data_IF_856941264204
#
_entry.id   IF_856941264204
#
_cell.length_a   1.000
_cell.length_b   1.000
_cell.length_c   1.000
_cell.angle_alpha   90.00
_cell.angle_beta   90.00
_cell.angle_gamma   90.00
#
_symmetry.space_group_name_H-M   'P 1'
#
loop_
_entity.id
_entity.type
_entity.pdbx_description
1 polymer ?
#
# COMPACT_ATOMS: atom_id res chain seq x y z
N UNK A 1 -19.12 -14.33 4.41
CA UNK A 1 -17.96 -13.32 4.62
C UNK A 1 -16.98 -12.27 3.44
N UNK A 2 -17.82 -11.04 3.12
CA UNK A 2 -16.92 -10.97 1.95
C UNK A 2 -15.54 -10.83 1.89
N UNK A 3 -15.27 -10.79 0.41
CA UNK A 3 -13.33 -10.43 0.20
C UNK A 3 -13.16 -9.26 0.29
N UNK A 4 -12.19 -8.64 1.26
CA UNK A 4 -11.43 -7.29 1.28
C UNK A 4 -10.98 -6.94 0.02
N UNK A 5 -11.32 -6.01 -0.76
CA UNK A 5 -10.48 -5.55 -1.43
C UNK A 5 -9.75 -3.92 -1.64
N UNK A 6 -8.82 -3.96 -2.53
CA UNK A 6 -8.27 -2.35 -2.57
C UNK A 6 -9.08 -2.79 -4.17
N UNK A 7 -9.34 -1.00 -4.51
CA UNK A 7 -9.97 -1.12 -6.07
C UNK A 7 -10.06 0.50 -6.16
N UNK A 8 -10.12 0.40 -7.54
CA UNK A 8 -9.83 1.95 -8.61
C UNK A 8 -11.45 2.09 -8.98
N UNK A 9 -11.17 2.60 -10.15
CA UNK A 9 -11.62 3.29 -11.17
C UNK A 9 -12.17 1.87 -12.33
N UNK A 10 -10.55 1.55 -12.72
CA UNK A 10 -10.80 -0.05 -13.24
C UNK A 10 -10.67 -1.36 -13.03
N UNK A 11 -11.14 -1.30 -12.05
CA UNK A 11 -11.28 -2.58 -10.94
C UNK A 11 -10.64 -2.98 -9.87
N UNK A 12 -10.28 -4.07 -9.43
CA UNK A 12 -9.85 -4.69 -8.11
C UNK A 12 -8.28 -4.86 -8.50
N UNK A 13 -7.72 -3.71 -7.85
CA UNK A 13 -6.26 -3.77 -7.32
C UNK A 13 -4.99 -4.97 -6.62
N UNK A 14 -6.25 -5.46 -5.37
CA UNK A 14 -5.58 -6.52 -5.06
C UNK A 14 -6.70 -7.09 -4.23
N UNK A 15 -7.00 -8.46 -3.54
CA UNK A 15 -7.33 -8.87 -2.80
C UNK A 15 -6.58 -8.72 -1.44
N UNK A 16 -7.14 -8.05 -0.50
CA UNK A 16 -6.10 -7.69 1.02
C UNK A 16 -5.81 -9.30 1.29
N UNK A 17 -4.56 -8.90 1.91
CA UNK A 17 -3.83 -10.43 2.26
C UNK A 17 -3.49 -11.71 1.85
N UNK A 18 -4.49 -11.93 0.58
CA UNK A 18 -3.72 -12.87 0.05
C UNK A 18 -3.20 -12.44 -1.48
N UNK A 19 -3.40 -11.67 -2.69
CA UNK A 19 -3.12 -11.22 -4.07
C UNK A 19 -3.10 -10.04 -4.71
N UNK A 20 -2.06 -9.28 -5.19
CA UNK A 20 -2.64 -8.23 -6.48
C UNK A 20 -3.50 -8.87 -7.29
N UNK A 21 -4.12 -7.95 -8.22
CA UNK A 21 -4.50 -7.95 -9.57
C UNK A 21 -3.64 -7.69 -10.45
N UNK A 22 -3.72 -8.80 -11.82
CA UNK A 22 -2.49 -8.77 -12.50
C UNK A 22 -2.67 -7.38 -13.37
N UNK A 23 -3.33 -6.67 -13.67
CA UNK A 23 -2.98 -5.54 -14.00
C UNK A 23 -2.15 -4.22 -13.01
N UNK A 24 -2.18 -4.73 -11.68
CA UNK A 24 -1.29 -3.50 -10.67
C UNK A 24 0.37 -4.44 -10.28
N UNK A 25 0.33 -5.29 -11.08
CA UNK A 25 2.04 -5.85 -10.87
C UNK A 25 3.18 -4.89 -11.35
N UNK A 26 3.89 -5.33 -10.30
CA UNK A 26 5.34 -4.17 -10.24
C UNK A 26 5.71 -4.60 -11.86
N UNK A 27 6.13 -3.82 -12.87
CA UNK A 27 7.07 -4.68 -13.98
C UNK A 27 8.67 -3.43 -14.20
N UNK A 28 9.12 -3.75 -15.07
CA UNK A 28 10.49 -3.08 -15.89
C UNK A 28 9.81 -1.40 -16.20
N UNK A 29 8.49 -1.87 -16.52
CA UNK A 29 8.47 0.32 -17.33
C UNK A 29 7.49 0.81 -15.50
N UNK A 30 7.24 0.16 -14.70
CA UNK A 30 6.92 1.07 -13.76
C UNK A 30 7.76 1.59 -13.11
N UNK A 31 7.41 2.98 -12.67
CA UNK A 31 8.24 4.25 -12.35
C UNK A 31 7.33 4.99 -11.37
N UNK A 32 6.75 5.13 -10.84
CA UNK A 32 6.03 5.36 -9.45
C UNK A 32 5.14 4.17 -8.97
N UNK A 33 5.38 3.97 -7.53
CA UNK A 33 4.37 2.83 -6.51
C UNK A 33 3.52 3.42 -5.68
N UNK A 34 2.60 3.02 -5.68
CA UNK A 34 1.74 2.54 -4.29
C UNK A 34 2.10 1.79 -3.45
N UNK A 35 2.30 2.07 -2.29
CA UNK A 35 2.87 0.86 -1.26
C UNK A 35 2.02 1.16 0.25
N UNK A 36 0.94 -0.10 0.35
CA UNK A 36 -0.03 0.08 1.55
C UNK A 36 0.44 -0.64 2.41
N UNK A 37 0.87 -0.62 4.20
CA UNK A 37 0.92 -0.76 5.00
C UNK A 37 -0.34 -1.12 5.71
N UNK A 38 -0.67 -1.89 5.79
CA UNK A 38 -2.29 -2.62 6.31
C UNK A 38 -1.48 -2.91 7.44
N UNK A 39 -2.93 -3.25 8.35
CA UNK A 39 -2.55 -3.20 10.03
C UNK A 39 -3.90 -4.25 10.89
N UNK A 40 -3.70 -4.63 11.60
CA UNK A 40 -4.88 -5.46 12.41
C UNK A 40 -4.58 -5.26 13.87
N UNK A 41 -6.03 -5.67 14.37
CA UNK A 41 -5.78 -5.27 15.99
C UNK A 41 -4.92 -5.10 16.80
N UNK A 42 -3.58 -6.14 16.24
CA UNK A 42 -2.30 -5.98 16.61
C UNK A 42 -1.55 -5.48 16.77
N UNK A 43 -1.71 -4.25 15.23
CA UNK A 43 -0.57 -3.43 15.12
C UNK A 43 -0.85 -1.76 15.20
N UNK A 44 -0.14 -1.26 15.97
CA UNK A 44 -0.18 0.49 15.81
C UNK A 44 0.34 1.63 14.73
N UNK A 45 -0.38 2.23 14.57
CA UNK A 45 -0.07 3.07 13.42
C UNK A 45 1.20 3.60 13.46
N UNK A 46 2.04 3.97 14.63
CA UNK A 46 3.35 4.21 14.64
C UNK A 46 4.44 2.78 13.78
N UNK A 47 3.82 1.82 14.54
CA UNK A 47 4.78 0.51 13.95
C UNK A 47 4.87 0.57 12.73
N UNK A 48 3.64 0.60 11.85
CA UNK A 48 3.76 0.60 10.67
C UNK A 48 4.25 1.39 10.15
N UNK A 49 3.85 2.85 10.11
CA UNK A 49 4.88 3.99 9.70
C UNK A 49 6.22 3.71 9.44
N UNK A 50 7.25 3.24 10.90
CA UNK A 50 7.98 2.94 10.92
C UNK A 50 8.50 1.74 9.57
N UNK A 51 7.36 0.82 9.65
CA UNK A 51 8.50 -0.29 8.73
C UNK A 51 8.27 0.35 7.11
N UNK A 52 6.75 1.01 6.73
CA UNK A 52 7.44 1.84 5.53
C UNK A 52 7.95 2.77 4.96
N UNK A 53 8.46 3.27 6.26
CA UNK A 53 9.52 4.30 5.88
C UNK A 53 10.91 3.06 6.08
N UNK A 54 11.12 1.93 6.47
CA UNK A 54 12.15 1.36 6.08
C UNK A 54 12.33 0.64 4.62
N UNK A 55 11.21 0.42 4.02
CA UNK A 55 10.80 -0.01 2.83
C UNK A 55 10.95 0.93 2.04
N UNK A 56 10.45 2.31 2.13
CA UNK A 56 11.15 3.49 1.10
C UNK A 56 12.40 3.94 1.00
N UNK A 57 13.12 3.89 2.26
CA UNK A 57 14.18 3.56 2.56
C UNK A 57 15.47 2.87 1.52
N UNK A 58 14.85 2.04 1.56
CA UNK A 58 15.62 0.92 0.73
C UNK A 58 15.50 0.72 -0.44
N UNK A 59 14.20 1.08 -0.64
CA UNK A 59 13.93 1.29 -2.04
C UNK A 59 14.55 2.35 -3.02
N UNK A 60 14.94 4.18 -1.96
CA UNK A 60 15.68 5.08 -2.27
C UNK A 60 17.41 4.93 -2.81
N UNK A 61 17.79 3.66 -1.47
CA UNK A 61 19.10 3.02 -2.00
C UNK A 61 19.37 2.60 -2.87
N UNK A 62 18.40 1.73 -3.72
CA UNK A 62 18.63 1.22 -5.10
C UNK A 62 18.29 2.34 -6.15
N UNK A 63 17.25 3.12 -6.00
CA UNK A 63 17.08 4.48 -6.66
C UNK A 63 16.84 5.43 -6.08
N UNK A 64 17.98 6.54 -6.45
CA UNK A 64 18.78 7.31 -5.53
C UNK A 64 18.02 8.29 -6.06
N UNK A 65 16.87 8.99 -7.38
CA UNK A 65 16.42 10.04 -7.55
C UNK A 65 14.72 9.69 -7.20
N UNK A 66 14.44 8.57 -6.79
CA UNK A 66 12.84 8.03 -5.78
C UNK A 66 12.49 9.01 -4.71
N UNK A 67 11.68 10.03 -5.09
CA UNK A 67 11.25 10.74 -3.51
C UNK A 67 9.84 9.96 -2.97
N UNK A 68 9.39 10.08 -1.76
CA UNK A 68 8.63 9.41 -1.09
C UNK A 68 7.51 10.31 -0.26
N UNK A 69 5.99 9.76 -0.39
CA UNK A 69 5.23 10.77 0.41
C UNK A 69 4.53 9.64 1.66
N UNK A 70 4.62 9.53 3.23
CA UNK A 70 3.69 8.99 3.91
C UNK A 70 2.59 9.60 4.50
N UNK A 71 1.17 9.03 3.73
CA UNK A 71 -0.07 9.37 4.58
C UNK A 71 -0.83 8.28 5.28
N UNK A 72 -1.16 8.92 6.30
CA UNK A 72 -2.08 7.95 7.73
C UNK A 72 -3.61 8.29 7.16
N UNK A 73 -4.20 6.76 6.51
CA UNK A 73 -5.52 7.31 6.51
C UNK A 73 -6.22 6.62 7.10
N UNK A 74 -7.08 6.97 8.16
CA UNK A 74 -8.25 6.28 8.79
C UNK A 74 -9.55 6.56 7.91
N UNK A 75 -10.60 5.34 8.15
CA UNK A 75 -11.33 5.17 7.85
C UNK A 75 -12.48 6.68 8.28
N UNK A 76 -13.22 7.29 7.93
CA UNK A 76 -14.31 8.57 8.49
C UNK A 76 -15.13 7.28 8.82
N UNK A 77 -15.51 7.78 9.87
CA UNK A 77 -17.30 6.96 10.16
C UNK A 77 -17.62 6.65 9.01
N UNK A 78 -18.74 5.27 8.53
CA UNK A 78 -19.27 5.10 7.65
C UNK A 78 -18.86 5.28 6.34
N UNK A 79 -17.92 4.95 5.92
CA UNK A 79 -16.68 4.48 4.58
C UNK A 79 -15.90 3.08 4.73
N UNK A 80 -16.67 2.18 4.43
CA UNK A 80 -15.89 1.30 4.11
C UNK A 80 -15.77 1.51 2.32
N UNK A 81 -14.15 1.61 1.74
CA UNK A 81 -14.13 2.13 0.71
C UNK A 81 -14.84 2.41 -0.59
#
# INVERSE_FOLDING_TARGET
>A
MEDIIYRDQKGIMAYLDARDGEAYKITSETKNLLLVMQGNANTDVLSRVAALTRVCKNIHEICPYSEYEIAVVTQKDNTFF
#
